data_IF_576740497291
#
_entry.id   IF_576740497291
#
_cell.length_a   1.000
_cell.length_b   1.000
_cell.length_c   1.000
_cell.angle_alpha   90.00
_cell.angle_beta   90.00
_cell.angle_gamma   90.00
#
_symmetry.space_group_name_H-M   'P 1'
#
loop_
_entity.id
_entity.type
_entity.pdbx_description
1 polymer ?
#
# COMPACT_ATOMS: atom_id res chain seq x y z
N UNK A 1 -3.41 8.98 -12.29
CA UNK A 1 -3.46 8.39 -14.22
C UNK A 1 -2.91 6.42 -14.13
N UNK A 2 -0.98 6.68 -13.64
CA UNK A 2 -0.63 5.26 -13.97
C UNK A 2 -1.16 4.37 -12.55
N UNK A 3 -1.72 4.29 -11.79
CA UNK A 3 -2.56 3.32 -10.57
C UNK A 3 -3.38 2.98 -11.49
N UNK A 4 -4.77 3.50 -12.42
CA UNK A 4 -5.38 2.64 -13.26
C UNK A 4 -4.97 2.10 -14.59
N UNK A 5 -3.90 2.68 -14.69
CA UNK A 5 -3.18 1.66 -15.83
C UNK A 5 -2.50 0.84 -15.29
N UNK A 6 -2.10 0.86 -14.54
CA UNK A 6 -1.53 -0.48 -13.84
C UNK A 6 -2.16 -1.54 -13.48
N UNK A 7 -2.70 -1.46 -13.37
CA UNK A 7 -4.06 -2.97 -13.10
C UNK A 7 -4.15 -3.54 -14.42
N UNK A 8 -4.61 -2.48 -15.47
CA UNK A 8 -5.11 -2.86 -16.59
C UNK A 8 -3.73 -3.72 -17.43
N UNK A 9 -2.48 -2.75 -17.93
CA UNK A 9 -1.57 -3.76 -17.98
C UNK A 9 -1.11 -4.93 -17.58
N UNK A 10 -1.27 -4.99 -15.90
CA UNK A 10 -0.34 -6.18 -15.15
C UNK A 10 -1.82 -7.38 -15.67
N UNK A 11 -3.18 -6.85 -16.01
CA UNK A 11 -3.87 -8.34 -16.40
C UNK A 11 -3.73 -8.92 -18.11
N UNK A 12 -3.14 -7.98 -18.94
CA UNK A 12 -2.82 -8.31 -20.16
C UNK A 12 -1.64 -8.78 -19.95
N UNK A 13 -0.92 -8.53 -19.12
CA UNK A 13 0.75 -9.34 -19.15
C UNK A 13 0.53 -11.17 -19.61
N UNK A 14 1.75 -11.37 -20.31
CA UNK A 14 1.79 -12.84 -20.65
C UNK A 14 1.73 -13.53 -18.78
N UNK A 15 2.12 -14.88 -18.75
CA UNK A 15 2.65 -15.61 -17.41
C UNK A 15 4.35 -14.96 -17.17
N UNK A 16 4.65 -14.98 -18.07
CA UNK A 16 6.38 -14.83 -17.52
C UNK A 16 6.80 -13.47 -17.50
N UNK A 17 6.27 -12.36 -18.59
CA UNK A 17 6.02 -11.04 -18.03
C UNK A 17 5.46 -10.72 -16.67
N UNK A 18 4.83 -11.22 -16.73
CA UNK A 18 4.25 -10.91 -15.14
C UNK A 18 4.99 -11.66 -14.28
N UNK A 19 5.07 -12.47 -14.52
CA UNK A 19 6.14 -12.90 -13.26
C UNK A 19 7.87 -12.22 -12.78
N UNK A 20 8.26 -11.62 -13.91
CA UNK A 20 9.59 -11.06 -14.02
C UNK A 20 9.13 -9.63 -13.76
N UNK A 21 8.16 -9.00 -13.70
CA UNK A 21 7.59 -7.86 -13.74
C UNK A 21 7.66 -7.92 -12.04
N UNK A 22 6.70 -8.98 -11.47
CA UNK A 22 6.42 -9.11 -10.18
C UNK A 22 7.74 -8.98 -9.41
N UNK A 23 8.47 -10.25 -9.47
CA UNK A 23 9.95 -10.34 -8.82
C UNK A 23 10.99 -8.79 -8.78
N UNK A 24 11.18 -8.32 -10.07
CA UNK A 24 11.56 -6.68 -9.89
C UNK A 24 10.77 -5.81 -9.22
N UNK A 25 9.57 -5.71 -8.81
CA UNK A 25 9.09 -5.29 -8.47
C UNK A 25 8.67 -4.99 -7.16
N UNK A 26 8.73 -6.44 -6.13
CA UNK A 26 8.83 -7.19 -5.36
C UNK A 26 10.34 -6.70 -4.49
N UNK A 27 11.63 -6.85 -5.29
CA UNK A 27 12.90 -6.67 -5.05
C UNK A 27 13.32 -5.23 -4.88
N UNK A 28 12.66 -4.41 -5.58
CA UNK A 28 12.73 -2.79 -5.69
C UNK A 28 12.50 -2.44 -4.52
N UNK A 29 10.90 -2.78 -4.53
CA UNK A 29 10.11 -1.96 -2.74
C UNK A 29 10.09 -2.44 -1.77
N UNK A 30 10.60 -3.73 -1.35
CA UNK A 30 11.29 -4.49 0.13
C UNK A 30 12.29 -3.70 0.79
N UNK A 31 13.45 -3.23 -0.08
CA UNK A 31 14.17 -2.44 0.09
C UNK A 31 14.07 -1.35 0.93
N UNK A 32 12.72 -0.33 -0.07
CA UNK A 32 12.95 1.21 0.19
C UNK A 32 11.58 1.46 1.08
N UNK A 33 10.34 0.77 0.63
CA UNK A 33 9.66 1.36 0.80
C UNK A 33 9.01 1.04 2.46
N UNK A 34 10.17 0.12 3.16
CA UNK A 34 9.92 0.20 4.63
C UNK A 34 10.00 1.55 4.70
N UNK A 35 11.58 1.98 4.45
CA UNK A 35 11.63 3.50 5.13
C UNK A 35 10.74 4.61 5.17
N UNK A 36 10.20 4.76 3.90
CA UNK A 36 9.37 5.56 3.62
C UNK A 36 7.74 5.54 4.21
N UNK A 37 7.13 4.11 4.75
CA UNK A 37 6.33 3.61 5.85
C UNK A 37 6.75 4.37 7.19
N UNK A 38 7.81 3.84 7.40
CA UNK A 38 8.22 4.23 8.69
C UNK A 38 8.18 5.74 9.15
N UNK A 39 8.39 6.53 8.04
CA UNK A 39 8.81 8.01 8.32
C UNK A 39 7.09 8.47 7.92
N UNK A 40 6.66 7.96 7.05
CA UNK A 40 4.78 8.53 7.29
C UNK A 40 4.23 8.15 8.72
N UNK A 41 4.25 6.57 9.45
CA UNK A 41 4.03 6.47 10.88
C UNK A 41 4.57 7.36 11.84
N UNK A 42 6.19 7.66 11.70
CA UNK A 42 6.71 8.44 13.06
C UNK A 42 5.50 10.14 12.86
N UNK A 43 5.66 10.72 11.44
CA UNK A 43 5.29 12.05 11.08
C UNK A 43 4.13 11.93 11.80
N UNK A 44 3.13 11.30 11.73
CA UNK A 44 1.32 11.40 12.12
C UNK A 44 1.57 10.97 13.75
N UNK A 45 2.59 10.01 13.99
CA UNK A 45 2.73 10.09 15.85
C UNK A 45 2.86 10.76 16.15
N UNK A 46 3.83 11.90 15.59
CA UNK A 46 4.09 13.58 16.08
C UNK A 46 3.21 14.56 16.01
N UNK A 47 2.80 14.47 14.50
CA UNK A 47 1.44 15.54 14.68
C UNK A 47 0.19 15.18 15.78
N UNK A 48 0.36 13.84 15.95
CA UNK A 48 -0.70 13.53 16.97
C UNK A 48 -0.84 13.99 18.60
N UNK A 49 0.51 13.48 18.50
CA UNK A 49 1.09 14.52 19.86
C UNK A 49 1.18 15.15 20.17
N UNK A 50 1.82 16.57 19.34
CA UNK A 50 1.80 18.09 18.95
C UNK A 50 0.05 18.29 19.46
N UNK A 51 -0.83 17.79 19.37
CA UNK A 51 -1.85 18.56 18.77
C UNK A 51 -3.03 17.29 20.25
N UNK A 52 -2.37 16.73 21.20
CA UNK A 52 -2.76 16.51 22.10
C UNK A 52 -3.55 16.71 23.25
N UNK A 53 -3.34 18.29 23.50
CA UNK A 53 -4.32 19.09 24.45
C UNK A 53 -5.59 19.35 23.58
N UNK A 54 -5.51 19.01 22.70
CA UNK A 54 -6.89 19.88 21.24
C UNK A 54 -7.61 18.45 20.73
N UNK A 55 -8.14 17.45 21.57
CA UNK A 55 -8.29 16.54 20.82
C UNK A 55 -9.72 16.49 19.91
N UNK A 56 -10.24 17.59 20.05
CA UNK A 56 -11.39 17.72 18.96
C UNK A 56 -11.19 18.59 17.56
N UNK A 57 -9.98 19.13 17.85
CA UNK A 57 -9.06 19.96 16.09
C UNK A 57 -9.01 19.13 15.31
N UNK A 58 -8.99 19.97 14.41
CA UNK A 58 -9.52 19.32 12.33
C UNK A 58 -8.36 18.44 12.54
N UNK A 59 -7.49 19.05 12.71
CA UNK A 59 -5.64 18.24 12.80
C UNK A 59 -5.57 17.01 13.62
N UNK A 60 -6.02 16.99 15.31
CA UNK A 60 -5.82 16.32 15.71
C UNK A 60 -6.63 15.03 15.00
N UNK A 61 -7.77 14.95 14.81
CA UNK A 61 -8.98 13.81 14.14
C UNK A 61 -7.85 13.40 12.69
N UNK A 62 -7.97 14.61 11.82
CA UNK A 62 -7.60 14.23 10.44
C UNK A 62 -6.24 13.09 10.98
N UNK A 63 -5.44 13.68 12.07
CA UNK A 63 -3.84 12.65 12.34
C UNK A 63 -4.21 11.22 12.76
N UNK A 64 -5.50 11.01 13.21
CA UNK A 64 -5.58 9.78 14.22
C UNK A 64 -6.61 9.42 12.78
N UNK A 65 -7.25 9.78 12.38
CA UNK A 65 -7.94 8.70 10.47
C UNK A 65 -6.75 8.62 9.96
N UNK A 66 -5.43 9.76 9.39
CA UNK A 66 -4.62 9.04 8.58
C UNK A 66 -3.62 7.49 9.46
N UNK A 67 -3.42 7.94 10.49
CA UNK A 67 -2.34 7.01 11.67
C UNK A 67 -3.12 5.36 11.37
N UNK A 68 -4.75 5.14 11.57
CA UNK A 68 -5.10 4.57 11.33
C UNK A 68 -5.20 3.72 10.15
N UNK A 69 -5.37 4.80 8.87
CA UNK A 69 -5.30 4.49 7.47
C UNK A 69 -4.19 3.36 7.29
N UNK A 70 -3.06 4.49 7.67
CA UNK A 70 -1.37 4.14 7.27
C UNK A 70 -1.33 2.22 8.10
N UNK A 71 -1.58 2.03 9.54
CA UNK A 71 -1.58 0.85 10.58
C UNK A 71 -2.33 -0.25 9.60
N UNK A 72 -3.78 0.28 9.05
CA UNK A 72 -4.32 -0.79 7.80
C UNK A 72 -3.52 -1.42 6.53
N UNK A 73 -3.07 -0.15 5.81
CA UNK A 73 -2.62 -0.39 4.77
C UNK A 73 -0.95 -1.67 5.13
N UNK A 74 -0.22 -1.00 6.37
CA UNK A 74 0.51 -1.78 6.91
C UNK A 74 0.31 -3.78 7.14
N UNK A 75 -0.94 -3.67 7.93
CA UNK A 75 -1.38 -4.78 7.99
C UNK A 75 -2.10 -5.77 6.92
N UNK A 76 -2.60 -5.05 5.68
CA UNK A 76 -2.90 -5.22 4.36
C UNK A 76 -1.85 -6.16 3.97
N UNK A 77 -0.43 -5.51 3.66
CA UNK A 77 1.02 -5.80 3.24
C UNK A 77 1.63 -6.60 3.73
N UNK A 78 1.57 -6.90 5.12
CA UNK A 78 2.19 -8.24 5.85
C UNK A 78 1.43 -9.54 5.42
N UNK A 79 -0.20 -9.51 5.83
CA UNK A 79 -1.14 -10.32 5.47
C UNK A 79 -1.47 -11.03 4.28
N UNK A 80 -1.54 -9.78 3.28
CA UNK A 80 -2.30 -9.86 2.20
C UNK A 80 -1.22 -10.11 1.18
N UNK A 81 -0.91 -8.98 0.46
CA UNK A 81 0.36 -9.00 -0.19
C UNK A 81 1.79 -9.38 -0.43
N UNK A 82 2.08 -9.38 0.91
CA UNK A 82 3.91 -10.10 1.05
C UNK A 82 3.36 -11.72 0.64
N UNK A 83 3.05 -12.25 1.27
CA UNK A 83 2.43 -14.20 0.93
C UNK A 83 2.63 -14.21 -0.51
N UNK A 84 1.64 -13.71 -0.96
CA UNK A 84 1.84 -14.07 -2.75
C UNK A 84 2.68 -13.33 -3.32
N UNK A 85 3.51 -12.65 -2.90
CA UNK A 85 4.55 -12.16 -3.17
C UNK A 85 5.37 -13.58 -3.00
N UNK A 86 5.38 -13.95 -1.90
CA UNK A 86 6.41 -14.82 -1.53
C UNK A 86 6.25 -16.33 -2.55
N UNK A 87 5.04 -16.62 -2.82
CA UNK A 87 4.50 -17.29 -3.48
C UNK A 87 5.07 -17.58 -5.39
N UNK A 88 4.84 -16.26 -5.84
CA UNK A 88 5.21 -15.79 -6.88
C UNK A 88 6.94 -15.72 -7.45
N UNK A 89 7.24 -15.25 -5.88
CA UNK A 89 9.28 -15.65 -6.22
C UNK A 89 9.64 -16.46 -5.82
N UNK A 90 9.05 -17.60 -5.74
CA UNK A 90 9.21 -19.33 -6.03
C UNK A 90 9.15 -19.80 -7.16
N UNK A 91 8.15 -18.83 -8.19
CA UNK A 91 7.96 -19.36 -9.22
C UNK A 91 9.39 -19.29 -10.44
N UNK A 92 9.60 -20.11 -11.42
CA UNK A 92 10.25 -19.46 -12.37
C UNK A 92 9.22 -19.48 -13.69
N UNK A 93 9.59 -18.53 -14.61
CA UNK A 93 9.46 -17.94 -15.72
C UNK A 93 8.92 -19.32 -16.55
N UNK A 94 9.72 -20.72 -16.62
CA UNK A 94 9.30 -21.96 -17.08
C UNK A 94 8.48 -22.82 -16.58
N UNK A 95 7.86 -22.67 -15.06
CA UNK A 95 7.70 -23.52 -14.00
C UNK A 95 6.85 -23.17 -13.21
N UNK A 96 5.83 -22.44 -13.51
CA UNK A 96 4.62 -21.72 -12.51
C UNK A 96 3.30 -22.57 -12.40
N UNK A 97 2.58 -22.22 -11.80
CA UNK A 97 1.16 -23.31 -11.58
C UNK A 97 0.40 -22.65 -12.47
N UNK A 98 -0.83 -23.34 -13.58
CA UNK A 98 -1.68 -23.05 -14.18
C UNK A 98 -2.81 -21.97 -13.62
N UNK A 99 -3.21 -21.99 -12.22
CA UNK A 99 -3.48 -20.67 -12.22
C UNK A 99 -3.20 -19.67 -11.56
N UNK A 100 -1.87 -19.45 -11.79
CA UNK A 100 -1.07 -18.33 -12.09
C UNK A 100 -1.65 -16.97 -11.89
N UNK A 101 -3.01 -16.68 -12.44
CA UNK A 101 -3.63 -15.52 -12.37
C UNK A 101 -4.75 -15.41 -11.52
N UNK A 102 -4.84 -16.18 -10.96
CA UNK A 102 -5.81 -16.13 -9.60
C UNK A 102 -5.15 -15.42 -8.62
N UNK A 103 -3.24 -15.79 -8.35
CA UNK A 103 -2.84 -15.30 -7.49
C UNK A 103 -2.59 -13.43 -7.92
N UNK A 104 -2.52 -13.29 -9.23
CA UNK A 104 -2.55 -12.42 -9.73
C UNK A 104 -3.52 -11.15 -9.50
N UNK A 105 -5.05 -11.89 -9.78
CA UNK A 105 -5.99 -11.22 -9.79
C UNK A 105 -6.66 -10.90 -8.34
N UNK A 106 -6.00 -11.92 -7.23
CA UNK A 106 -6.02 -11.81 -5.78
C UNK A 106 -5.15 -10.30 -5.06
N UNK A 107 -3.95 -10.79 -5.48
CA UNK A 107 -3.00 -9.28 -5.67
C UNK A 107 -3.49 -8.07 -5.53
N UNK A 108 -4.09 -7.81 -7.05
CA UNK A 108 -4.51 -6.49 -7.07
C UNK A 108 -5.82 -6.62 -6.33
N UNK A 109 -6.37 -7.03 -6.54
CA UNK A 109 -7.72 -6.68 -4.91
C UNK A 109 -7.38 -6.38 -4.08
N UNK A 110 -6.42 -7.00 -3.32
CA UNK A 110 -5.35 -6.53 -2.10
C UNK A 110 -4.71 -4.95 -2.32
N UNK A 111 -4.38 -5.08 -3.63
CA UNK A 111 -3.78 -3.52 -4.02
C UNK A 111 -4.45 -2.92 -3.71
N UNK A 112 -5.94 -2.88 -3.96
CA UNK A 112 -6.87 -1.97 -4.68
C UNK A 112 -7.22 -1.08 -2.91
N UNK A 113 -7.34 -2.35 -2.36
CA UNK A 113 -7.80 -2.14 -0.51
C UNK A 113 -6.65 -1.32 0.27
N UNK A 114 -5.51 -1.51 -0.54
CA UNK A 114 -4.70 -0.16 0.04
C UNK A 114 -4.25 0.81 -0.78
N UNK A 115 -4.52 1.09 -1.83
CA UNK A 115 -4.85 2.49 -2.17
C UNK A 115 -5.93 3.21 -2.18
N UNK A 116 -7.29 2.60 -1.55
CA UNK A 116 -8.13 3.20 -0.94
C UNK A 116 -7.46 4.01 0.74
N UNK A 117 -7.27 2.70 1.54
CA UNK A 117 -6.42 3.19 2.85
C UNK A 117 -5.67 4.36 2.46
N UNK A 118 -4.64 4.50 1.14
CA UNK A 118 -3.34 5.74 1.38
C UNK A 118 -3.95 6.93 0.61
N UNK A 119 -5.28 7.04 0.17
CA UNK A 119 -5.75 8.03 -0.39
C UNK A 119 -6.36 8.58 0.58
N UNK A 120 -7.04 8.02 1.81
CA UNK A 120 -8.30 7.93 2.56
C UNK A 120 -7.01 8.94 3.39
N UNK A 121 -5.99 7.90 3.53
CA UNK A 121 -4.81 8.77 4.53
C UNK A 121 -4.28 10.32 4.12
N UNK A 122 -3.85 10.59 3.13
CA UNK A 122 -3.60 11.85 2.15
C UNK A 122 -4.95 12.53 1.86
N UNK A 123 -6.08 12.39 1.79
CA UNK A 123 -7.01 13.50 1.86
C UNK A 123 -7.27 13.71 3.52
N UNK A 124 -7.18 12.94 4.41
CA UNK A 124 -7.49 13.20 5.38
C UNK A 124 -6.59 14.14 6.35
N UNK A 125 -5.18 13.93 6.42
CA UNK A 125 -3.71 14.90 6.30
C UNK A 125 -4.19 16.38 5.32
N UNK A 126 -4.63 16.16 4.24
CA UNK A 126 -4.29 17.17 3.39
C UNK A 126 -5.71 18.63 4.01
N UNK A 127 -7.25 17.54 3.94
CA UNK A 127 -7.71 18.56 5.01
C UNK A 127 -7.38 19.29 6.76
N UNK A 128 -7.02 18.32 7.06
CA UNK A 128 -6.04 18.60 8.09
C UNK A 128 -5.14 19.99 8.04
N UNK A 129 -4.13 19.84 6.78
CA UNK A 129 -3.32 20.92 6.16
C UNK A 129 -4.22 22.55 6.31
N UNK A 130 -5.02 21.88 5.40
CA UNK A 130 -5.49 23.68 5.23
C UNK A 130 -6.97 24.02 5.95
N UNK A 131 -7.16 23.17 6.71
CA UNK A 131 -8.60 23.48 8.01
C UNK A 131 -8.48 23.25 9.37
N UNK A 132 -6.87 23.21 9.43
CA UNK A 132 -6.79 22.86 10.77
C UNK A 132 -6.27 23.79 11.82
N UNK A 133 -6.30 25.39 11.15
CA UNK A 133 -5.86 26.24 11.73
C UNK A 133 -6.52 26.88 12.79
#
# INVERSE_FOLDING_TARGET
MYILALKQVQINLSPSSYIELRKLMDTAMRSNFKYVMFIALIANVVLIAINFKQPGSVIFVTAVIGLICLLADFVIIIKGNMPINDVINSWSVSNHPNNWAEYRNNWLRIFQYREAAAITAFVSLLIGAIFGK
#
